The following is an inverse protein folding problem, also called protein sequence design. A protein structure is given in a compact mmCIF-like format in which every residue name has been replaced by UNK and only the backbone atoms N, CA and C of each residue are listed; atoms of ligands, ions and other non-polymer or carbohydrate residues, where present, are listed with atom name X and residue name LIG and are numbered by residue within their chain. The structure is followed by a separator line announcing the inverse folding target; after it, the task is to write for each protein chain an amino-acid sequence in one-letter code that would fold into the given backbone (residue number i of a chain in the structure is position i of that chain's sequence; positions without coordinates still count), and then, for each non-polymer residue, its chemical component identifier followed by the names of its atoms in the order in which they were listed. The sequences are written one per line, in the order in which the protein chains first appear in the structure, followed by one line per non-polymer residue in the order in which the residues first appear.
data_IF_919055404516
#
_entry.id   IF_919055404516
#
_cell.length_a   1.000
_cell.length_b   1.000
_cell.length_c   1.000
_cell.angle_alpha   90.00
_cell.angle_beta   90.00
_cell.angle_gamma   90.00
#
_symmetry.space_group_name_H-M   'P 1'
#
loop_
_entity.id
_entity.type
_entity.pdbx_description
1 polymer ?
#
# COMPACT_ATOMS: atom_id res chain seq x y z
N UNK A 1 -26.36 -11.71 2.58
CA UNK A 1 -25.55 -12.15 3.70
C UNK A 1 -24.41 -11.73 2.95
N UNK A 2 -22.89 -11.60 3.59
CA UNK A 2 -21.69 -11.06 2.64
C UNK A 2 -21.70 -9.31 2.00
N UNK A 3 -21.60 -8.37 3.35
CA UNK A 3 -20.63 -8.01 4.05
C UNK A 3 -19.87 -8.95 3.79
N UNK A 4 -18.70 -9.16 2.87
CA UNK A 4 -17.43 -9.66 2.50
C UNK A 4 -17.00 -7.87 3.30
N UNK A 5 -16.52 -7.83 4.72
CA UNK A 5 -15.23 -8.32 5.15
C UNK A 5 -13.92 -7.65 4.19
N UNK A 6 -13.95 -6.72 3.52
CA UNK A 6 -13.88 -5.79 2.81
C UNK A 6 -12.94 -4.81 3.38
N UNK A 7 -12.86 -5.09 4.98
CA UNK A 7 -11.66 -4.07 5.82
C UNK A 7 -11.00 -4.78 7.04
N UNK A 8 -10.66 -5.91 6.49
CA UNK A 8 -9.19 -6.29 6.87
C UNK A 8 -8.19 -5.77 6.81
N UNK A 9 -7.69 -3.91 6.59
CA UNK A 9 -6.81 -3.23 7.07
C UNK A 9 -6.03 -3.85 8.27
N UNK A 10 -5.31 -4.76 7.96
CA UNK A 10 -3.79 -5.06 9.00
C UNK A 10 -2.87 -5.31 8.33
N UNK A 11 -2.64 -3.90 8.08
CA UNK A 11 -0.94 -3.49 7.78
C UNK A 11 -1.05 -3.59 9.14
N UNK A 12 -0.23 -5.00 9.72
CA UNK A 12 0.35 -4.42 11.35
C UNK A 12 2.07 -4.15 10.94
N UNK A 13 2.18 -2.83 10.90
CA UNK A 13 3.10 -1.23 10.58
C UNK A 13 3.91 -2.19 11.79
N UNK A 14 5.02 -2.52 11.02
CA UNK A 14 6.11 -3.36 12.05
C UNK A 14 6.74 -2.07 13.53
N UNK A 15 6.01 -1.19 13.46
CA UNK A 15 5.63 -0.28 14.18
C UNK A 15 6.59 -0.05 15.74
N UNK A 16 6.87 -1.58 15.97
CA UNK A 16 7.10 -1.87 17.58
C UNK A 16 8.63 -1.80 17.05
N UNK A 17 9.13 -2.07 16.26
CA UNK A 17 11.03 -2.33 16.01
C UNK A 17 11.91 -0.72 15.85
N UNK A 18 11.61 0.42 17.29
CA UNK A 18 12.59 1.24 17.09
C UNK A 18 12.74 2.51 16.50
N UNK A 19 11.67 3.61 17.50
CA UNK A 19 12.32 4.92 17.47
C UNK A 19 13.24 5.37 16.73
N UNK A 20 13.06 5.63 15.68
CA UNK A 20 14.13 6.33 14.49
C UNK A 20 13.30 5.95 13.47
N UNK A 21 12.38 6.62 12.93
CA UNK A 21 12.01 6.11 11.49
C UNK A 21 13.08 7.47 10.42
N UNK A 22 13.61 6.21 9.72
CA UNK A 22 14.86 6.74 8.87
C UNK A 22 14.00 7.58 7.98
N UNK A 23 14.44 8.27 7.24
CA UNK A 23 14.18 8.84 6.07
C UNK A 23 13.63 8.13 4.88
N UNK A 24 14.24 6.69 4.97
CA UNK A 24 13.89 5.49 4.08
C UNK A 24 12.04 5.00 4.40
N UNK A 25 12.32 4.79 5.82
CA UNK A 25 11.04 3.86 6.41
C UNK A 25 10.04 5.17 6.29
N UNK A 26 10.10 6.64 6.39
CA UNK A 26 9.25 7.69 6.03
C UNK A 26 8.83 7.36 4.80
N UNK A 27 9.73 7.56 3.90
CA UNK A 27 9.48 7.45 1.89
C UNK A 27 8.53 5.99 1.72
N UNK A 28 9.20 5.45 2.39
CA UNK A 28 8.16 3.49 2.28
C UNK A 28 6.80 3.94 2.96
N UNK A 29 6.57 4.52 4.24
CA UNK A 29 5.53 5.07 4.30
C UNK A 29 4.51 6.10 3.99
N UNK A 30 5.00 7.37 3.41
CA UNK A 30 4.61 7.85 2.71
C UNK A 30 3.96 7.11 1.15
N UNK A 31 4.90 5.90 0.50
CA UNK A 31 4.17 5.21 -0.72
C UNK A 31 3.10 4.59 0.08
N UNK A 32 2.96 3.60 0.97
CA UNK A 32 1.78 3.01 1.42
C UNK A 32 0.89 4.07 1.50
N UNK A 33 0.81 5.13 2.21
CA UNK A 33 -0.52 6.04 2.46
C UNK A 33 -0.66 6.76 1.01
N UNK A 34 -0.03 6.85 0.26
CA UNK A 34 -0.68 7.22 -1.21
C UNK A 34 -1.67 6.00 -1.89
N UNK A 35 -0.95 5.11 -1.74
CA UNK A 35 -1.37 3.70 -2.41
C UNK A 35 -3.00 3.36 -1.91
N UNK A 36 -2.80 3.37 -0.50
CA UNK A 36 -4.09 3.27 0.56
C UNK A 36 -4.94 4.67 -0.03
N UNK A 37 -4.48 6.05 0.16
CA UNK A 37 -5.84 7.05 -0.64
C UNK A 37 -6.18 6.35 -1.90
N UNK A 38 -5.41 6.04 -2.79
CA UNK A 38 -5.74 5.67 -4.23
C UNK A 38 -6.80 4.42 -4.22
N UNK A 39 -6.67 3.84 -3.49
CA UNK A 39 -7.55 2.41 -3.08
C UNK A 39 -8.79 2.95 -2.57
N UNK A 40 -8.55 3.83 -1.50
CA UNK A 40 -9.81 4.37 -0.68
C UNK A 40 -10.88 4.83 -1.74
N UNK A 41 -10.25 5.24 -2.82
CA UNK A 41 -11.10 6.59 -3.85
C UNK A 41 -11.48 5.64 -4.53
N UNK A 42 -11.00 4.16 -4.90
CA UNK A 42 -11.64 3.26 -6.12
C UNK A 42 -12.76 2.48 -4.96
N UNK A 43 -12.75 2.01 -3.48
CA UNK A 43 -13.76 1.51 -2.85
C UNK A 43 -15.02 2.06 -2.82
N UNK A 44 -14.72 3.73 -2.65
CA UNK A 44 -15.78 4.67 -2.46
C UNK A 44 -16.72 4.58 -3.85
N UNK A 45 -15.67 4.92 -4.87
CA UNK A 45 -16.51 4.66 -6.64
C UNK A 45 -16.95 3.28 -6.31
N UNK A 46 -16.64 2.04 -5.78
CA UNK A 46 -17.15 0.83 -6.06
C UNK A 46 -18.54 0.65 -5.44
N UNK A 47 -18.36 1.29 -4.20
CA UNK A 47 -19.47 1.62 -2.73
C UNK A 47 -20.87 2.22 -4.06
N UNK A 48 -20.42 2.94 -4.72
CA UNK A 48 -21.51 3.84 -5.97
C UNK A 48 -21.48 3.22 -7.46
N UNK A 49 -21.85 2.13 -7.65
CA UNK A 49 -21.16 1.28 -8.83
C UNK A 49 -22.69 0.95 -8.69
N UNK A 50 -23.12 1.08 -9.94
CA UNK A 50 -24.76 0.90 -10.51
C UNK A 50 -24.68 -0.25 -10.63
N UNK A 51 -23.75 -1.74 -10.42
CA UNK A 51 -23.95 -2.94 -10.89
C UNK A 51 -22.62 -3.38 -10.10
N UNK A 52 -23.07 -4.77 -9.56
CA UNK A 52 -21.49 -6.11 -9.16
C UNK A 52 -20.19 -5.91 -9.76
N UNK A 53 -20.80 -6.49 -11.38
CA UNK A 53 -19.36 -6.11 -12.55
C UNK A 53 -18.92 -4.82 -12.23
N UNK A 54 -19.29 -3.23 -11.87
CA UNK A 54 -18.65 -2.38 -12.15
C UNK A 54 -17.80 -2.14 -10.85
N UNK A 55 -18.50 -2.27 -9.22
CA UNK A 55 -18.09 -2.89 -7.89
C UNK A 55 -16.69 -3.52 -8.50
N UNK A 56 -16.81 -5.13 -8.70
CA UNK A 56 -15.87 -6.10 -8.30
C UNK A 56 -14.97 -4.93 -9.44
N UNK A 57 -14.97 -4.18 -10.32
CA UNK A 57 -13.42 -3.90 -11.26
C UNK A 57 -12.79 -2.77 -10.47
N UNK A 58 -13.92 -1.96 -9.98
CA UNK A 58 -13.10 -1.21 -9.02
C UNK A 58 -12.08 -1.83 -7.93
N UNK A 59 -13.31 -2.59 -7.30
CA UNK A 59 -12.45 -3.59 -5.89
C UNK A 59 -11.26 -3.92 -6.21
N UNK A 60 -10.78 -4.59 -7.78
CA UNK A 60 -9.62 -5.61 -7.96
C UNK A 60 -8.61 -4.42 -8.41
N UNK A 61 -8.94 -3.16 -8.90
CA UNK A 61 -7.98 -1.88 -8.94
C UNK A 61 -7.89 -1.78 -7.55
N UNK A 62 -8.37 -1.20 -6.59
CA UNK A 62 -8.24 -0.97 -5.11
C UNK A 62 -7.15 -1.74 -4.52
N UNK A 63 -6.89 -3.09 -4.47
CA UNK A 63 -6.62 -3.90 -4.34
C UNK A 63 -5.21 -4.14 -5.25
N UNK A 64 -5.36 -3.86 -6.32
CA UNK A 64 -3.49 -3.95 -7.16
C UNK A 64 -3.09 -2.74 -6.79
N UNK A 65 -3.81 -1.31 -5.89
CA UNK A 65 -2.70 0.09 -6.07
C UNK A 65 -2.38 -0.48 -4.38
N UNK A 66 -2.89 -1.35 -3.64
CA UNK A 66 -2.90 -1.83 -2.62
C UNK A 66 -1.27 -2.24 -2.37
N UNK A 67 -1.62 -3.78 -3.45
CA UNK A 67 -0.56 -4.38 -3.44
C UNK A 67 1.20 -3.74 -3.93
N UNK A 68 0.86 -3.19 -5.15
CA UNK A 68 1.69 -1.98 -5.58
C UNK A 68 2.92 -1.34 -4.71
N UNK A 69 1.35 -0.39 -4.16
CA UNK A 69 2.04 0.16 -2.71
C UNK A 69 3.13 -0.68 -1.86
N UNK A 70 2.99 -1.71 -1.19
CA UNK A 70 2.92 -2.51 0.03
C UNK A 70 4.18 -3.01 -0.81
N UNK A 71 4.56 -3.62 -2.18
CA UNK A 71 5.75 -4.11 -3.02
C UNK A 71 6.73 -2.91 -2.88
N UNK A 72 5.89 -1.67 -3.44
CA UNK A 72 7.01 -0.63 -3.20
C UNK A 72 7.67 -0.18 -1.85
N UNK A 73 7.01 0.14 -0.99
CA UNK A 73 7.21 0.25 0.69
C UNK A 73 7.82 -0.84 0.99
N UNK A 74 8.00 -1.83 0.22
CA UNK A 74 8.52 -3.52 1.27
C UNK A 74 9.85 -2.83 0.63
N UNK A 75 9.71 -2.61 -0.93
CA UNK A 75 11.36 -2.78 -2.03
C UNK A 75 12.19 -1.27 -1.09
N UNK A 76 11.33 -0.41 -0.88
CA UNK A 76 11.98 0.65 0.11
C UNK A 76 12.68 0.81 1.47
N UNK A 77 11.72 -0.63 2.46
CA UNK A 77 12.54 -0.73 3.72
C UNK A 77 13.81 -1.92 3.23
N UNK A 78 13.66 -2.73 2.60
CA UNK A 78 14.49 -4.00 2.56
C UNK A 78 15.65 -3.64 1.18
N UNK A 79 15.61 -2.99 0.11
CA UNK A 79 16.83 -2.48 -1.09
C UNK A 79 17.00 -1.28 -0.69
N UNK A 80 18.44 -1.65 -0.35
CA UNK A 80 19.34 -0.71 -0.32
C UNK A 80 19.86 0.19 -1.53
N UNK A 81 19.35 1.79 -2.32
CA UNK A 81 20.37 2.13 -2.71
C UNK A 81 21.70 2.51 -2.71
N UNK A 82 22.04 1.87 -1.64
CA UNK A 82 23.60 2.27 -1.55
C UNK A 82 24.14 0.85 -1.70
N UNK A 83 23.83 -0.54 -2.54
CA UNK A 83 24.12 -1.17 -2.87
C UNK A 83 24.97 -1.10 -4.18
N UNK A 84 24.76 0.21 -4.89
CA UNK A 84 25.25 1.00 -5.66
C UNK A 84 26.56 1.68 -5.38
N UNK A 85 26.74 2.03 -4.13
CA UNK A 85 27.78 3.14 -3.61
C UNK A 85 28.99 2.53 -3.03
N UNK A 86 28.72 1.08 -2.80
CA UNK A 86 30.37 0.43 -2.01
C UNK A 86 30.62 -0.07 -3.01
N UNK A 87 30.89 -0.31 -4.21
CA UNK A 87 31.35 -0.39 -5.60
C UNK A 87 32.06 0.84 -6.49
N UNK A 88 32.91 1.93 -5.45
CA UNK A 88 33.98 2.40 -6.05
C UNK A 88 33.55 3.54 -7.40
N UNK A 89 33.27 4.91 -6.33
CA UNK A 89 34.53 5.30 -6.70
C UNK A 89 35.84 6.11 -5.68
#
# INVERSE_FOLDING_TARGET
MKRILAGTAAVAVMSLAACNSSPREQAADNIEANAERVADNLEEAADNAPTEAAEDRLENRADAARELGDKKAEDMRTNDPDTNLSNGM
#
